data_IF_682740992287
#
_entry.id   IF_682740992287
#
_cell.length_a   1.000
_cell.length_b   1.000
_cell.length_c   1.000
_cell.angle_alpha   90.00
_cell.angle_beta   90.00
_cell.angle_gamma   90.00
#
_symmetry.space_group_name_H-M   'P 1'
#
loop_
_entity.id
_entity.type
_entity.pdbx_description
1 polymer ?
#
# COMPACT_ATOMS: atom_id res chain seq x y z
N UNK A 1 -19.34 22.85 -4.39
CA UNK A 1 -18.20 23.32 -4.83
C UNK A 1 -16.79 23.59 -3.92
N UNK A 2 -17.43 23.72 -2.51
CA UNK A 2 -16.39 24.50 -0.90
C UNK A 2 -16.08 22.73 -0.37
N UNK A 3 -16.88 21.95 -0.56
CA UNK A 3 -16.19 20.74 -0.12
C UNK A 3 -15.30 19.87 -1.11
N UNK A 4 -14.87 19.78 -2.29
CA UNK A 4 -14.28 19.35 -3.60
C UNK A 4 -12.88 19.35 -2.88
N UNK A 5 -12.12 20.05 -2.71
CA UNK A 5 -11.20 20.42 -2.40
C UNK A 5 -10.81 19.50 -0.68
N UNK A 6 -11.57 19.92 -0.06
CA UNK A 6 -12.07 18.93 1.28
C UNK A 6 -11.62 17.44 0.78
N UNK A 7 -12.23 17.11 0.22
CA UNK A 7 -12.30 15.16 -0.19
C UNK A 7 -10.96 15.21 -1.21
N UNK A 8 -10.71 15.84 -2.30
CA UNK A 8 -9.09 15.68 -2.93
C UNK A 8 -7.97 15.41 -1.41
N UNK A 9 -8.02 16.71 -0.55
CA UNK A 9 -7.36 16.86 0.36
C UNK A 9 -7.58 15.25 1.35
N UNK A 10 -8.80 15.14 1.49
CA UNK A 10 -8.59 13.71 1.85
C UNK A 10 -8.55 12.66 1.85
N UNK A 11 -8.64 12.15 0.26
CA UNK A 11 -8.19 11.21 -0.67
C UNK A 11 -6.33 11.04 -1.13
N UNK A 12 -6.10 12.48 -0.79
CA UNK A 12 -4.23 12.69 -1.16
C UNK A 12 -3.62 12.14 0.59
N UNK A 13 -4.35 12.56 1.71
CA UNK A 13 -4.20 11.84 2.77
C UNK A 13 -4.35 10.54 3.38
N UNK A 14 -5.33 10.19 3.22
CA UNK A 14 -6.07 9.07 3.07
C UNK A 14 -4.94 7.43 2.61
N UNK A 15 -4.24 7.90 1.05
CA UNK A 15 -3.53 7.28 0.21
C UNK A 15 -1.85 7.39 1.12
N UNK A 16 -1.66 8.55 1.35
CA UNK A 16 -0.65 8.48 2.10
C UNK A 16 -0.66 8.15 3.24
N UNK A 17 -1.34 7.53 3.90
CA UNK A 17 -1.29 7.01 5.20
C UNK A 17 -1.58 5.66 5.31
N UNK A 18 -1.99 5.06 3.85
CA UNK A 18 -2.30 3.44 3.66
C UNK A 18 -0.78 3.05 3.26
N UNK A 19 0.01 4.13 2.83
CA UNK A 19 0.97 3.86 2.15
C UNK A 19 2.45 3.96 3.50
N UNK A 20 2.44 4.65 4.44
CA UNK A 20 3.28 4.52 5.22
C UNK A 20 2.92 3.78 6.84
N UNK A 21 1.96 2.82 6.57
CA UNK A 21 1.16 1.87 7.26
C UNK A 21 2.69 0.92 7.60
N UNK A 22 3.70 0.76 6.62
CA UNK A 22 4.70 -0.05 6.84
C UNK A 22 5.55 0.66 8.04
N UNK A 23 5.55 2.24 8.07
CA UNK A 23 7.12 2.90 8.82
C UNK A 23 6.28 2.33 10.28
N UNK A 24 4.91 2.47 10.63
CA UNK A 24 5.01 2.50 11.97
C UNK A 24 4.68 0.45 12.45
N UNK A 25 4.42 -0.66 11.65
CA UNK A 25 4.91 -1.30 11.96
C UNK A 25 6.24 -1.83 12.52
N UNK A 26 7.10 -1.22 11.41
CA UNK A 26 8.48 -1.64 11.62
C UNK A 26 8.78 -0.46 13.14
N UNK A 27 8.56 0.46 13.17
CA UNK A 27 8.84 1.00 14.24
C UNK A 27 8.23 0.65 15.81
N UNK A 28 6.89 0.99 15.70
CA UNK A 28 6.47 0.58 16.80
C UNK A 28 6.29 -1.22 17.89
N UNK A 29 5.59 -1.61 16.24
CA UNK A 29 5.32 -3.26 16.89
C UNK A 29 6.42 -4.19 16.67
N UNK A 30 7.48 -3.77 15.77
CA UNK A 30 8.64 -4.86 14.76
C UNK A 30 7.86 -6.68 14.32
N UNK A 31 6.81 -6.12 14.31
CA UNK A 31 5.61 -7.27 13.32
C UNK A 31 5.19 -8.16 14.53
N UNK A 32 5.21 -8.12 16.18
CA UNK A 32 4.90 -8.66 16.84
C UNK A 32 3.62 -9.03 17.28
N UNK A 33 2.68 -9.69 17.83
CA UNK A 33 1.69 -10.41 17.92
C UNK A 33 0.81 -10.38 16.28
N UNK A 34 1.59 -10.68 15.34
CA UNK A 34 1.24 -10.87 14.44
C UNK A 34 0.62 -9.69 13.19
N UNK A 35 1.56 -8.27 13.90
CA UNK A 35 1.13 -7.19 13.18
C UNK A 35 2.10 -7.32 11.75
N UNK A 36 2.81 -8.00 11.35
CA UNK A 36 3.59 -8.02 10.40
C UNK A 36 2.81 -7.89 9.17
N UNK A 37 3.23 -6.87 8.25
CA UNK A 37 2.64 -6.62 7.42
C UNK A 37 3.65 -6.99 5.67
N UNK A 38 3.00 -7.56 4.69
CA UNK A 38 3.84 -7.68 3.66
C UNK A 38 5.30 -7.36 3.89
N UNK A 39 5.32 -5.92 3.07
CA UNK A 39 6.61 -5.28 3.06
C UNK A 39 7.60 -5.70 4.44
N UNK A 40 6.86 -5.56 5.79
CA UNK A 40 7.58 -5.93 6.88
C UNK A 40 8.46 -7.56 6.99
N UNK A 41 7.52 -8.39 6.47
CA UNK A 41 8.12 -9.70 6.06
C UNK A 41 9.24 -10.23 5.20
N UNK A 42 9.00 -9.20 3.85
CA UNK A 42 9.73 -9.70 2.98
C UNK A 42 11.28 -8.73 3.82
N UNK A 43 11.52 -7.72 4.56
CA UNK A 43 12.34 -7.36 5.37
C UNK A 43 13.17 -8.09 5.85
N UNK A 44 12.03 -8.76 6.80
CA UNK A 44 12.87 -9.40 8.06
C UNK A 44 13.63 -10.93 6.95
N UNK A 45 12.62 -11.37 6.03
CA UNK A 45 13.43 -12.57 5.35
C UNK A 45 14.75 -12.19 4.69
N UNK A 46 14.70 -10.65 4.12
CA UNK A 46 15.78 -10.45 3.63
C UNK A 46 16.60 -10.38 4.53
N UNK A 47 16.42 -9.93 5.53
CA UNK A 47 17.82 -9.34 6.62
C UNK A 47 18.01 -9.64 7.61
N UNK A 48 17.00 -10.70 8.21
CA UNK A 48 16.72 -11.19 9.44
C UNK A 48 17.37 -12.67 9.30
N UNK A 49 16.75 -13.46 8.37
CA UNK A 49 17.03 -14.94 7.78
C UNK A 49 17.69 -15.43 6.55
N UNK A 50 18.22 -14.13 5.82
CA UNK A 50 19.36 -14.12 5.41
C UNK A 50 19.17 -14.67 3.53
N UNK A 51 17.57 -15.19 3.92
CA UNK A 51 17.04 -15.93 2.54
C UNK A 51 16.61 -14.81 1.71
N UNK A 52 17.96 -14.43 1.06
CA UNK A 52 17.42 -13.57 -0.56
C UNK A 52 16.23 -14.19 -1.73
N UNK A 53 16.65 -15.78 -1.56
CA UNK A 53 15.63 -16.00 -2.35
C UNK A 53 14.38 -16.12 -2.06
N UNK A 54 13.85 -16.42 -1.05
CA UNK A 54 12.71 -16.71 -0.78
C UNK A 54 12.13 -14.93 -0.67
N UNK A 55 12.91 -14.06 -0.19
CA UNK A 55 12.27 -12.67 -0.04
C UNK A 55 12.22 -12.08 -1.02
N UNK A 56 12.90 -12.05 -2.33
CA UNK A 56 12.66 -11.73 -3.81
C UNK A 56 11.48 -12.66 -4.20
N UNK A 57 10.99 -13.55 -4.15
CA UNK A 57 10.08 -14.29 -4.52
C UNK A 57 8.77 -13.89 -3.69
N UNK A 58 8.69 -12.96 -2.74
CA UNK A 58 7.83 -12.85 -1.58
C UNK A 58 7.50 -11.23 -2.24
N UNK A 59 8.85 -10.50 -2.57
CA UNK A 59 8.58 -9.53 -3.44
C UNK A 59 8.10 -9.21 -4.83
N UNK A 60 8.54 -10.13 -5.46
CA UNK A 60 7.45 -10.40 -6.80
C UNK A 60 6.13 -10.79 -6.70
N UNK A 61 5.52 -11.30 -5.61
CA UNK A 61 4.08 -11.73 -5.64
C UNK A 61 3.26 -10.66 -4.53
N UNK A 62 4.40 -10.07 -4.24
CA UNK A 62 3.66 -8.65 -3.62
C UNK A 62 3.45 -7.35 -4.38
N UNK A 63 4.48 -7.31 -5.44
CA UNK A 63 3.90 -6.56 -6.55
C UNK A 63 3.01 -6.97 -7.72
N UNK A 64 2.85 -8.14 -8.26
CA UNK A 64 1.67 -8.98 -8.66
C UNK A 64 0.46 -8.09 -8.55
N UNK A 65 0.17 -8.72 -6.67
CA UNK A 65 -1.23 -8.23 -6.07
C UNK A 65 -1.22 -6.56 -6.13
N UNK A 66 -0.14 -6.01 -6.42
CA UNK A 66 -0.33 -4.18 -5.80
C UNK A 66 -0.53 -3.83 -7.47
N UNK A 67 -0.20 -4.27 -8.65
CA UNK A 67 -0.40 -4.42 -10.27
C UNK A 67 -1.82 -4.20 -10.06
N UNK A 68 -2.83 -5.34 -9.80
CA UNK A 68 -3.98 -5.56 -9.69
C UNK A 68 -4.85 -4.83 -8.79
N UNK A 69 -4.59 -4.12 -7.75
CA UNK A 69 -5.10 -3.49 -6.96
C UNK A 69 -4.92 -2.34 -7.40
N UNK A 70 -3.71 -1.70 -8.08
CA UNK A 70 -3.71 -0.10 -8.88
C UNK A 70 -4.25 0.01 -10.22
N UNK A 71 -4.50 -1.48 -11.05
CA UNK A 71 -4.92 -1.72 -11.86
C UNK A 71 -6.95 -1.40 -11.71
N UNK A 72 -7.42 -1.69 -10.68
CA UNK A 72 -8.13 -1.52 -10.27
C UNK A 72 -8.76 -0.09 -9.99
N UNK A 73 -8.32 0.81 -8.95
CA UNK A 73 -8.07 1.71 -8.30
C UNK A 73 -8.11 2.86 -9.37
N UNK A 74 -7.24 2.58 -10.52
CA UNK A 74 -7.05 3.72 -11.96
C UNK A 74 -8.58 3.60 -12.41
N UNK A 75 -9.24 2.08 -12.64
CA UNK A 75 -10.15 1.92 -13.41
C UNK A 75 -11.28 2.78 -12.82
N UNK A 76 -11.64 3.01 -11.16
CA UNK A 76 -12.58 3.12 -10.73
C UNK A 76 -12.56 4.69 -10.83
N UNK A 77 -10.96 5.49 -10.29
CA UNK A 77 -10.71 6.63 -10.22
C UNK A 77 -11.17 7.23 -11.60
N UNK A 78 -10.63 6.78 -12.89
CA UNK A 78 -11.19 7.31 -14.60
C UNK A 78 -12.89 7.03 -14.44
N UNK A 79 -13.63 6.30 -13.92
CA UNK A 79 -14.92 6.30 -14.24
C UNK A 79 -15.39 7.29 -13.44
N UNK A 80 -15.37 7.89 -11.74
CA UNK A 80 -15.46 9.49 -11.36
C UNK A 80 -15.33 10.30 -12.04
N UNK A 81 -13.98 10.75 -12.59
CA UNK A 81 -13.75 11.43 -13.76
C UNK A 81 -14.62 11.54 -14.89
N UNK A 82 -15.50 10.71 -15.36
CA UNK A 82 -15.77 10.45 -16.51
C UNK A 82 -17.45 11.13 -16.47
N UNK A 83 -18.05 10.54 -15.04
CA UNK A 83 -18.97 10.90 -14.68
C UNK A 83 -19.10 12.59 -13.91
N UNK A 84 -18.27 12.77 -13.64
CA UNK A 84 -18.45 14.38 -13.16
C UNK A 84 -18.78 15.21 -14.87
N UNK A 85 -18.03 14.90 -15.79
CA UNK A 85 -18.01 15.59 -17.20
C UNK A 85 -19.32 15.48 -17.46
N UNK A 86 -20.27 15.02 -17.12
CA UNK A 86 -21.71 14.64 -18.03
C UNK A 86 -22.69 15.70 -17.40
#
# INVERSE_FOLDING_TARGET
PHLRQYIELSGLLGAIYVVQNFDAVFTITSGGLGTANLPYFIYQTFYTAQDYGRASAAGVVVVIGTIIIATLALRTVFSLFKEETR
#
